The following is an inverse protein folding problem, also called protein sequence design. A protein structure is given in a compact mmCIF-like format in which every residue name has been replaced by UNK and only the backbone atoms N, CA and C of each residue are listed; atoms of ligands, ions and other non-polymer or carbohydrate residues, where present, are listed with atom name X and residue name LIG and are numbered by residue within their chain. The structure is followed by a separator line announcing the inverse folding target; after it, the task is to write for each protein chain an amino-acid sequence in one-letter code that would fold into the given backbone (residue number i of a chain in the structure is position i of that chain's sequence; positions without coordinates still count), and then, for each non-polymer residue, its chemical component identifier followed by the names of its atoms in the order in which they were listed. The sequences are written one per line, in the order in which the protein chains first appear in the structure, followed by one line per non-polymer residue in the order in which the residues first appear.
data_IF_831397162165
#
_entry.id   IF_831397162165
#
_cell.length_a   1.000
_cell.length_b   1.000
_cell.length_c   1.000
_cell.angle_alpha   90.00
_cell.angle_beta   90.00
_cell.angle_gamma   90.00
#
_symmetry.space_group_name_H-M   'P 1'
#
loop_
_entity.id
_entity.type
_entity.pdbx_description
1 polymer ?
#
# COMPACT_ATOMS: atom_id res chain seq x y z
N UNK A 1 14.80 -17.92 -3.86
CA UNK A 1 15.54 -18.50 -4.81
C UNK A 1 16.98 -16.69 -4.75
N UNK A 2 17.69 -16.56 -4.16
CA UNK A 2 18.85 -15.69 -4.16
C UNK A 2 19.55 -17.02 -4.94
N UNK A 3 20.57 -16.27 -6.05
CA UNK A 3 21.59 -16.93 -6.96
C UNK A 3 22.62 -17.11 -6.07
N UNK A 4 23.51 -18.52 -6.40
CA UNK A 4 24.46 -18.84 -5.49
C UNK A 4 24.13 -19.11 -3.86
N UNK A 5 22.82 -19.13 -3.71
CA UNK A 5 22.84 -19.34 -1.92
C UNK A 5 21.31 -19.52 -2.31
N UNK A 6 21.09 -20.75 -3.21
CA UNK A 6 19.75 -21.48 -2.87
C UNK A 6 19.58 -22.67 -1.98
N UNK A 7 18.95 -22.65 -1.73
CA UNK A 7 18.44 -23.46 -0.03
C UNK A 7 17.50 -24.51 -0.84
N UNK A 8 17.93 -25.84 0.26
CA UNK A 8 17.66 -27.58 -0.65
C UNK A 8 16.44 -27.59 -0.55
N UNK A 9 15.67 -26.82 -0.05
CA UNK A 9 13.78 -26.94 0.35
C UNK A 9 13.14 -25.97 -1.42
N UNK A 10 14.28 -24.67 -1.79
CA UNK A 10 13.44 -24.52 -3.08
C UNK A 10 13.36 -24.90 -4.15
N UNK A 11 12.30 -25.28 -5.00
CA UNK A 11 12.09 -26.05 -6.29
C UNK A 11 11.77 -24.80 -7.31
N UNK A 12 11.83 -24.38 -8.58
CA UNK A 12 11.47 -23.86 -9.47
C UNK A 12 10.03 -24.18 -9.96
N UNK A 13 8.89 -23.31 -9.67
CA UNK A 13 7.82 -23.95 -10.19
C UNK A 13 7.11 -22.65 -11.60
N UNK A 14 8.67 -22.08 -12.20
CA UNK A 14 7.67 -21.07 -12.51
C UNK A 14 7.02 -19.68 -12.25
N UNK A 15 6.97 -18.61 -12.85
CA UNK A 15 6.15 -17.54 -12.60
C UNK A 15 5.48 -17.22 -13.80
N UNK A 16 3.98 -15.87 -13.62
CA UNK A 16 4.20 -15.60 -14.89
C UNK A 16 5.03 -14.80 -15.56
N UNK A 17 4.81 -14.01 -17.11
CA UNK A 17 6.25 -12.89 -17.22
C UNK A 17 5.91 -11.96 -16.74
N UNK A 18 4.69 -11.45 -16.94
CA UNK A 18 4.33 -10.15 -16.40
C UNK A 18 4.28 -9.98 -15.45
N UNK A 19 4.47 -10.83 -14.23
CA UNK A 19 4.85 -10.62 -12.68
C UNK A 19 6.94 -10.41 -12.28
N UNK A 20 7.07 -9.76 -11.38
CA UNK A 20 8.74 -9.98 -11.14
C UNK A 20 8.73 -11.10 -9.97
N UNK A 21 10.13 -11.17 -9.78
CA UNK A 21 10.36 -12.63 -8.67
C UNK A 21 9.80 -12.12 -7.09
N UNK A 22 10.02 -13.15 -6.40
CA UNK A 22 9.53 -12.82 -4.92
C UNK A 22 11.00 -12.42 -4.81
N UNK A 23 12.15 -12.46 -5.09
CA UNK A 23 13.47 -11.89 -5.25
C UNK A 23 13.17 -10.03 -4.96
N UNK A 24 12.59 -9.98 -6.19
CA UNK A 24 13.04 -8.70 -6.73
C UNK A 24 12.05 -7.83 -6.25
N UNK A 25 10.53 -7.94 -5.66
CA UNK A 25 9.81 -8.12 -4.30
C UNK A 25 10.48 -7.62 -3.29
N UNK A 26 11.34 -8.77 -2.60
CA UNK A 26 11.81 -8.54 -1.19
C UNK A 26 13.39 -7.62 -1.48
N UNK A 27 13.29 -7.54 -3.09
CA UNK A 27 14.86 -6.11 -3.24
C UNK A 27 14.27 -4.66 -3.15
N UNK A 28 13.30 -4.60 -4.07
CA UNK A 28 12.21 -3.25 -4.36
C UNK A 28 11.25 -2.86 -3.12
N UNK A 29 10.58 -3.74 -2.90
CA UNK A 29 9.10 -3.61 -1.80
C UNK A 29 9.83 -2.57 -0.91
N UNK A 30 10.47 -3.55 0.39
CA UNK A 30 11.10 -2.63 1.18
C UNK A 30 11.63 -1.42 1.29
N UNK A 31 12.43 -1.17 0.20
CA UNK A 31 13.09 0.22 -0.10
C UNK A 31 12.35 1.42 -0.32
N UNK A 32 10.69 0.56 -1.24
CA UNK A 32 10.06 2.05 -1.40
C UNK A 32 9.34 2.29 0.00
N UNK A 33 8.65 1.02 0.54
CA UNK A 33 7.93 1.39 2.13
C UNK A 33 8.64 2.13 3.11
N UNK A 34 10.01 2.01 2.72
CA UNK A 34 11.31 2.64 4.19
C UNK A 34 11.61 4.03 3.70
N UNK A 35 11.50 4.46 2.55
CA UNK A 35 11.89 5.65 1.86
C UNK A 35 10.92 6.38 2.17
N UNK A 36 8.95 5.52 1.63
CA UNK A 36 8.02 6.45 2.44
C UNK A 36 7.85 6.56 3.21
N UNK A 37 7.85 5.86 4.55
CA UNK A 37 8.01 6.06 6.37
C UNK A 37 9.13 6.93 6.52
N UNK A 38 10.61 6.75 6.01
CA UNK A 38 11.20 7.73 6.27
C UNK A 38 11.37 9.33 6.21
N UNK A 39 10.52 9.09 4.68
CA UNK A 39 10.41 10.80 4.13
C UNK A 39 9.26 11.14 4.66
N UNK A 40 8.21 10.42 5.10
CA UNK A 40 6.86 11.08 5.54
C UNK A 40 7.57 11.31 7.15
N UNK A 41 8.12 10.05 7.44
CA UNK A 41 8.36 11.00 9.15
C UNK A 41 7.44 9.82 10.60
N UNK A 42 7.49 8.75 9.86
CA UNK A 42 6.81 8.13 10.94
C UNK A 42 7.75 6.39 11.36
N UNK A 43 8.42 6.63 12.42
CA UNK A 43 9.04 4.63 12.58
C UNK A 43 8.12 3.71 12.02
N UNK A 44 8.85 2.57 11.35
CA UNK A 44 8.49 0.92 11.31
C UNK A 44 8.73 0.69 12.60
N UNK A 45 8.33 0.08 13.69
CA UNK A 45 8.59 -0.16 14.55
C UNK A 45 8.77 -2.29 14.70
N UNK A 46 7.66 -2.64 13.75
CA UNK A 46 7.18 -4.18 14.20
C UNK A 46 6.53 -3.96 12.16
N UNK A 47 7.21 -5.60 11.90
CA UNK A 47 6.40 -6.38 10.84
C UNK A 47 6.58 -7.65 10.86
N UNK A 48 6.08 -8.09 9.60
CA UNK A 48 6.58 -9.98 9.45
C UNK A 48 7.44 -10.39 8.03
N UNK A 49 8.29 -11.21 8.02
CA UNK A 49 8.73 -11.36 6.55
C UNK A 49 7.95 -12.88 6.41
N UNK A 50 7.52 -13.53 5.54
CA UNK A 50 7.33 -14.82 4.97
C UNK A 50 7.68 -15.59 3.69
N UNK A 51 8.57 -16.04 3.52
CA UNK A 51 8.37 -17.35 2.68
C UNK A 51 7.56 -18.26 2.01
N UNK A 52 6.97 -18.61 0.98
CA UNK A 52 6.45 -20.18 1.31
C UNK A 52 5.90 -20.09 -0.32
N UNK A 53 6.58 -21.31 -1.07
CA UNK A 53 5.90 -21.92 -2.13
C UNK A 53 6.68 -23.20 -2.37
N UNK A 54 5.38 -24.19 -2.13
CA UNK A 54 5.69 -25.42 -2.67
C UNK A 54 4.66 -26.15 -2.86
N UNK A 55 4.88 -27.45 -3.58
CA UNK A 55 3.99 -28.58 -3.84
C UNK A 55 3.62 -29.27 -2.83
N UNK A 56 2.50 -29.24 -2.30
CA UNK A 56 1.73 -29.83 -1.01
C UNK A 56 0.55 -30.04 -1.33
N UNK A 57 0.32 -31.60 -0.94
CA UNK A 57 -0.96 -32.29 -0.66
C UNK A 57 -1.62 -31.74 0.16
N UNK A 58 -2.83 -30.40 -0.37
CA UNK A 58 -3.72 -29.48 0.48
C UNK A 58 -4.74 -29.79 0.32
N UNK A 59 -6.02 -29.37 1.08
CA UNK A 59 -7.74 -29.01 0.71
C UNK A 59 -7.98 -29.41 -0.41
N UNK A 60 -7.38 -29.63 -1.50
CA UNK A 60 -7.72 -29.54 -3.26
C UNK A 60 -6.71 -30.88 -3.74
N UNK A 61 -5.94 -31.45 -2.93
CA UNK A 61 -5.29 -32.65 -3.31
C UNK A 61 -4.00 -31.55 -3.85
N UNK A 62 -3.23 -32.36 -4.66
CA UNK A 62 -1.41 -32.31 -4.90
C UNK A 62 -1.71 -30.81 -5.83
N UNK A 63 -0.69 -29.37 -5.00
CA UNK A 63 -1.25 -28.34 -5.80
C UNK A 63 -0.21 -27.70 -5.25
N UNK A 64 0.44 -26.66 -6.34
CA UNK A 64 1.62 -25.51 -5.79
C UNK A 64 0.46 -24.68 -4.45
N UNK A 65 1.43 -23.95 -3.82
CA UNK A 65 0.96 -23.04 -2.98
C UNK A 65 2.13 -22.03 -2.48
N UNK A 66 1.73 -20.95 -2.84
CA UNK A 66 2.82 -19.85 -2.37
C UNK A 66 2.41 -18.43 -2.58
N UNK A 67 3.32 -17.21 -2.64
CA UNK A 67 2.66 -15.96 -2.83
C UNK A 67 3.41 -15.36 -4.08
N UNK A 68 2.97 -15.75 -5.33
CA UNK A 68 3.57 -15.10 -6.70
C UNK A 68 2.56 -13.89 -6.71
N UNK A 69 1.13 -13.50 -6.11
CA UNK A 69 0.66 -12.25 -5.53
C UNK A 69 1.38 -12.21 -4.21
N UNK A 70 2.06 -11.21 -3.97
CA UNK A 70 2.56 -10.79 -2.48
C UNK A 70 1.52 -10.36 -1.86
N UNK A 71 1.86 -10.44 -0.40
CA UNK A 71 1.37 -10.05 1.17
C UNK A 71 2.29 -8.43 1.06
N UNK A 72 2.07 -7.66 0.49
CA UNK A 72 2.20 -6.26 1.01
C UNK A 72 1.49 -5.78 1.49
N UNK A 73 1.85 -5.30 3.25
CA UNK A 73 0.86 -4.74 4.19
C UNK A 73 1.56 -3.69 4.86
N UNK A 74 0.91 -2.48 5.04
CA UNK A 74 0.86 -1.04 5.93
C UNK A 74 0.16 -1.12 6.83
N UNK A 75 0.76 -0.71 7.96
CA UNK A 75 0.01 -0.48 9.49
C UNK A 75 0.53 0.30 10.05
N UNK A 76 -0.45 1.42 10.86
CA UNK A 76 0.23 2.23 11.55
C UNK A 76 -0.77 2.63 12.98
N UNK A 77 -0.41 3.23 13.78
CA UNK A 77 -1.14 3.75 14.67
C UNK A 77 -0.43 5.07 14.78
N UNK A 78 -1.81 5.89 15.41
CA UNK A 78 -2.31 8.31 15.64
C UNK A 78 -2.74 8.01 17.27
N UNK A 79 -2.87 9.21 17.44
CA UNK A 79 -3.35 9.86 18.44
C UNK A 79 -4.17 10.35 17.65
N UNK A 80 -5.71 11.14 18.83
CA UNK A 80 -6.21 11.71 18.30
C UNK A 80 -6.96 12.19 19.80
N UNK A 81 -7.58 13.57 19.61
CA UNK A 81 -8.60 14.16 20.89
C UNK A 81 -9.87 13.60 20.61
N UNK A 82 -10.16 13.16 21.73
CA UNK A 82 -11.59 13.11 22.34
C UNK A 82 -12.76 13.71 21.54
N UNK A 83 -12.63 14.74 21.66
CA UNK A 83 -13.58 15.70 20.41
C UNK A 83 -13.22 15.58 19.40
N UNK A 84 -12.45 15.03 18.63
CA UNK A 84 -12.24 14.71 16.96
C UNK A 84 -12.58 13.32 16.72
N UNK A 85 -13.53 12.77 17.79
CA UNK A 85 -12.82 11.13 16.82
C UNK A 85 -14.22 11.34 16.11
N UNK A 86 -15.78 11.87 16.67
CA UNK A 86 -16.77 11.78 15.89
C UNK A 86 -16.71 12.86 14.52
N UNK A 87 -17.34 12.86 13.55
CA UNK A 87 -17.56 13.28 12.72
C UNK A 87 -18.13 14.52 12.70
N UNK A 88 -18.21 15.60 12.42
CA UNK A 88 -18.98 16.97 12.44
C UNK A 88 -19.81 16.72 11.48
N UNK A 89 -21.00 17.93 11.68
CA UNK A 89 -22.04 17.80 10.58
C UNK A 89 -21.63 18.68 9.68
N UNK A 90 -22.00 18.33 8.46
CA UNK A 90 -21.86 19.49 6.96
C UNK A 90 -22.88 20.25 7.00
N UNK A 91 -22.82 21.57 6.81
CA UNK A 91 -24.09 22.49 6.82
C UNK A 91 -23.99 22.82 5.29
N UNK A 92 -25.15 23.44 4.95
CA UNK A 92 -25.58 23.88 3.23
C UNK A 92 -24.28 25.18 3.47
N UNK A 93 -23.61 24.87 1.83
CA UNK A 93 -22.86 26.01 2.02
C UNK A 93 -21.04 25.91 2.15
N UNK A 94 -20.88 24.54 2.85
CA UNK A 94 -19.77 24.33 3.32
C UNK A 94 -18.92 24.16 1.94
N UNK A 95 -17.64 24.43 2.25
CA UNK A 95 -16.12 24.52 1.07
C UNK A 95 -16.15 22.66 1.08
N UNK A 96 -16.44 22.25 -0.03
CA UNK A 96 -15.51 20.82 -0.63
C UNK A 96 -13.92 20.98 -1.31
N UNK A 97 -13.03 20.50 -0.54
CA UNK A 97 -11.65 21.10 -0.92
C UNK A 97 -11.15 20.17 -1.07
N UNK A 98 -10.09 19.92 -2.11
CA UNK A 98 -9.18 18.72 -1.96
C UNK A 98 -7.93 19.16 -1.83
N UNK A 99 -7.04 18.50 -0.41
CA UNK A 99 -6.20 18.61 -0.06
C UNK A 99 -4.84 18.32 -0.64
N UNK A 100 -3.99 18.46 -1.53
CA UNK A 100 -3.01 17.91 -1.74
C UNK A 100 -2.17 17.90 -3.15
N UNK A 101 -1.54 16.72 -3.77
CA UNK A 101 -0.84 17.60 -5.33
C UNK A 101 -1.88 17.65 -5.96
N UNK A 102 -1.48 17.95 -7.26
CA UNK A 102 -2.41 17.93 -8.75
C UNK A 102 -2.31 16.74 -9.30
N UNK A 103 -3.73 16.05 -9.30
CA UNK A 103 -3.70 14.60 -10.04
C UNK A 103 -3.29 14.73 -10.97
N UNK A 104 -2.90 13.27 -11.89
CA UNK A 104 -2.78 12.78 -13.08
C UNK A 104 -3.34 11.31 -13.57
N UNK A 105 -3.25 11.10 -14.79
CA UNK A 105 -3.88 9.96 -14.95
C UNK A 105 -2.87 8.48 -14.28
N UNK A 106 -3.17 7.77 -12.98
CA UNK A 106 -2.81 7.35 -12.09
C UNK A 106 -3.42 6.41 -11.84
N UNK A 107 -3.42 4.91 -11.55
CA UNK A 107 -3.94 3.70 -11.07
C UNK A 107 -5.56 3.58 -11.69
N UNK A 108 -5.52 4.38 -13.03
CA UNK A 108 -6.81 3.90 -12.99
C UNK A 108 -7.52 2.71 -13.32
N UNK A 109 -8.93 2.33 -12.47
CA UNK A 109 -9.59 0.99 -12.68
C UNK A 109 -8.84 0.39 -11.41
N UNK A 110 -8.12 0.83 -11.01
CA UNK A 110 -6.96 -0.11 -9.54
C UNK A 110 -7.98 -0.92 -9.13
N UNK A 111 -9.12 -0.30 -8.58
CA UNK A 111 -10.53 -0.93 -7.76
C UNK A 111 -10.74 -2.28 -8.41
N UNK A 112 -10.58 -2.32 -9.88
CA UNK A 112 -11.30 -3.62 -10.91
C UNK A 112 -10.43 -4.33 -11.03
N UNK A 113 -9.15 -3.37 -11.31
CA UNK A 113 -8.05 -4.90 -11.64
C UNK A 113 -7.39 -5.25 -10.44
N UNK A 114 -7.93 -5.07 -8.99
CA UNK A 114 -7.48 -5.55 -7.68
C UNK A 114 -7.80 -7.21 -8.12
N UNK A 115 -9.45 -7.12 -8.47
CA UNK A 115 -10.33 -8.32 -8.28
C UNK A 115 -9.80 -9.84 -9.05
N UNK A 116 -9.48 -9.06 -10.25
CA UNK A 116 -8.83 -10.24 -11.01
C UNK A 116 -7.41 -11.05 -10.61
N UNK A 117 -7.61 -12.41 -11.19
CA UNK A 117 -6.67 -13.35 -10.83
C UNK A 117 -5.52 -12.79 -11.40
N UNK A 118 -3.92 -13.04 -10.69
CA UNK A 118 -2.62 -12.14 -11.53
C UNK A 118 -2.29 -12.93 -12.61
N UNK A 119 -2.35 -12.81 -14.01
CA UNK A 119 -1.43 -13.05 -14.48
C UNK A 119 -2.48 -13.73 -16.55
N UNK A 120 -3.89 -13.35 -16.35
CA UNK A 120 -4.28 -13.19 -17.28
C UNK A 120 -4.88 -11.87 -17.78
N UNK A 121 -4.35 -10.59 -17.28
CA UNK A 121 -4.50 -9.08 -17.64
C UNK A 121 -4.07 -8.87 -18.86
N UNK A 122 -5.00 -7.51 -20.12
CA UNK A 122 -4.27 -7.21 -21.02
C UNK A 122 -2.99 -5.75 -20.78
N UNK A 123 -2.07 -5.72 -21.43
CA UNK A 123 -0.77 -4.54 -21.30
C UNK A 123 -1.23 -3.59 -20.87
N UNK A 124 -2.03 -2.95 -20.95
CA UNK A 124 -2.91 -1.39 -20.23
C UNK A 124 -3.09 -1.55 -19.39
N UNK A 125 -3.60 -3.06 -18.40
CA UNK A 125 -4.23 -3.33 -17.08
C UNK A 125 -2.73 -3.10 -16.14
N UNK A 126 -1.43 -3.95 -16.59
CA UNK A 126 0.08 -3.72 -15.83
C UNK A 126 0.29 -2.16 -16.18
N UNK A 127 0.22 -1.53 -16.73
CA UNK A 127 0.33 0.04 -16.80
C UNK A 127 -0.40 1.03 -15.77
N UNK A 128 -1.69 0.42 -15.79
CA UNK A 128 -2.81 1.10 -14.61
C UNK A 128 -2.09 0.30 -13.03
N UNK A 129 -1.76 -0.43 -13.39
CA UNK A 129 -1.22 -1.20 -11.65
C UNK A 129 0.20 -0.67 -11.08
N UNK A 130 0.60 0.81 -12.27
CA UNK A 130 1.69 1.30 -11.66
C UNK A 130 1.60 2.38 -10.79
N UNK A 131 1.83 2.48 -9.60
CA UNK A 131 1.64 3.41 -8.42
C UNK A 131 3.08 4.68 -8.62
N UNK A 132 2.99 5.52 -8.33
CA UNK A 132 3.86 6.89 -8.03
C UNK A 132 3.39 7.43 -6.34
N UNK A 133 4.42 7.22 -5.62
CA UNK A 133 4.56 8.07 -4.45
C UNK A 133 5.42 9.79 -4.18
N UNK A 134 4.93 10.25 -2.84
CA UNK A 134 5.76 11.42 -2.99
C UNK A 134 5.48 11.72 -1.59
N UNK A 135 6.16 11.12 -0.86
CA UNK A 135 5.90 11.08 0.81
C UNK A 135 5.72 12.41 1.31
N UNK A 136 6.87 13.50 0.73
CA UNK A 136 6.79 14.91 1.29
C UNK A 136 5.43 15.53 0.92
N UNK A 137 4.86 15.33 0.26
CA UNK A 137 3.36 16.04 -0.58
C UNK A 137 2.57 15.59 0.82
N UNK A 138 2.77 14.15 1.26
CA UNK A 138 1.51 14.33 2.09
C UNK A 138 2.39 14.30 3.96
N UNK A 139 3.65 14.47 3.68
CA UNK A 139 3.79 15.24 4.85
C UNK A 139 3.94 16.69 4.86
N UNK A 140 3.42 17.65 3.89
CA UNK A 140 2.95 18.71 4.32
C UNK A 140 1.46 18.43 4.52
N UNK A 141 1.12 17.77 4.14
CA UNK A 141 -0.54 17.50 4.36
C UNK A 141 -1.19 17.55 5.49
N UNK A 142 -0.38 16.73 5.89
CA UNK A 142 0.34 16.03 7.68
C UNK A 142 0.15 17.00 8.80
N UNK A 143 0.81 18.33 7.96
CA UNK A 143 1.36 19.05 9.08
C UNK A 143 -0.06 20.36 9.17
N UNK A 144 -0.50 20.72 7.58
CA UNK A 144 -1.84 21.54 7.84
C UNK A 144 -2.97 20.70 8.91
N UNK A 145 -3.01 19.40 8.57
CA UNK A 145 -3.83 18.58 9.53
C UNK A 145 -3.64 18.64 11.30
N UNK A 146 -2.44 18.87 11.38
CA UNK A 146 -1.73 18.71 12.58
C UNK A 146 -2.48 20.58 12.76
N UNK A 147 -1.88 21.35 12.51
CA UNK A 147 -2.51 22.45 12.14
C UNK A 147 -3.98 22.99 13.25
N UNK A 148 -4.80 22.15 11.89
CA UNK A 148 -6.33 22.32 12.22
C UNK A 148 -7.12 21.58 13.78
N UNK A 149 -6.27 20.16 14.13
CA UNK A 149 -6.48 19.93 15.18
C UNK A 149 -5.99 20.37 16.22
N UNK A 150 -4.89 20.99 15.84
CA UNK A 150 -4.50 21.51 17.22
C UNK A 150 -4.93 22.56 18.04
N UNK A 151 -5.59 23.43 17.40
CA UNK A 151 -6.53 24.34 17.56
C UNK A 151 -7.94 23.91 18.22
N UNK A 152 -8.06 22.28 18.46
CA UNK A 152 -8.95 22.40 19.43
C UNK A 152 -10.78 22.73 19.17
N UNK A 153 -11.24 23.72 19.67
CA UNK A 153 -12.60 23.89 19.35
C UNK A 153 -12.63 24.50 18.39
N UNK A 154 -11.32 25.39 17.98
CA UNK A 154 -11.23 25.96 16.92
C UNK A 154 -10.68 25.60 15.55
N UNK A 155 -10.96 24.09 15.44
CA UNK A 155 -10.31 23.06 14.31
C UNK A 155 -11.62 23.36 13.28
N UNK A 156 -11.33 24.12 11.99
CA UNK A 156 -11.87 24.31 10.71
C UNK A 156 -12.60 23.13 9.88
N UNK A 157 -11.93 21.92 10.55
CA UNK A 157 -12.23 20.33 9.65
C UNK A 157 -13.18 20.11 10.37
N UNK A 158 -14.67 20.46 9.58
CA UNK A 158 -15.70 19.66 10.06
C UNK A 158 -15.84 18.03 9.50
N UNK A 159 -15.44 17.62 8.23
CA UNK A 159 -14.96 16.44 7.65
C UNK A 159 -13.91 15.90 6.81
N UNK A 160 -12.94 15.16 7.11
CA UNK A 160 -11.85 14.61 6.23
C UNK A 160 -12.30 13.17 5.98
N UNK A 161 -11.40 12.97 4.64
CA UNK A 161 -11.69 11.47 3.99
C UNK A 161 -9.90 11.63 3.40
N UNK A 162 -9.73 9.90 3.05
CA UNK A 162 -8.50 10.01 1.78
C UNK A 162 -9.27 9.59 0.65
#
# INVERSE_FOLDING_TARGET
RIPGFEQPWETDFGKPERIVSALDIMTEGPRGGAAFNNEFGRPALLGYFRTYEEEVNSHNGQEVRGYHKPIMLAGSLGNIRENHIQKGEIPVGAKMIVMGRPAMNIGLGGGEAAYMTSGQSQEDLDFASVQRDNPEMERRCQEVIDSCWQLGDDNPILFIHD
#
